data_IF_142421392392
#
_entry.id   IF_142421392392
#
_cell.length_a   1.000
_cell.length_b   1.000
_cell.length_c   1.000
_cell.angle_alpha   90.00
_cell.angle_beta   90.00
_cell.angle_gamma   90.00
#
_symmetry.space_group_name_H-M   'P 1'
#
loop_
_entity.id
_entity.type
_entity.pdbx_description
1 polymer ?
#
# COMPACT_ATOMS: atom_id res chain seq x y z
N UNK A 1 -25.24 -18.34 -10.09
CA UNK A 1 -23.71 -18.25 -10.25
C UNK A 1 -23.47 -19.71 -9.69
N UNK A 2 -22.46 -20.62 -10.44
CA UNK A 2 -22.36 -21.83 -10.70
C UNK A 2 -21.54 -22.17 -8.97
N UNK A 3 -21.30 -22.89 -8.41
CA UNK A 3 -20.57 -23.73 -7.41
C UNK A 3 -19.26 -23.43 -7.46
N UNK A 4 -18.46 -23.40 -8.40
CA UNK A 4 -17.17 -23.11 -8.67
C UNK A 4 -16.78 -21.51 -8.44
N UNK A 5 -17.61 -20.90 -9.04
CA UNK A 5 -17.14 -19.30 -9.09
C UNK A 5 -17.31 -19.06 -7.69
N UNK A 6 -18.35 -19.48 -6.68
CA UNK A 6 -18.52 -19.29 -5.32
C UNK A 6 -17.38 -19.71 -4.88
N UNK A 7 -16.65 -20.63 -4.41
CA UNK A 7 -15.08 -21.14 -4.02
C UNK A 7 -13.92 -20.33 -4.63
N UNK A 8 -14.10 -20.36 -6.10
CA UNK A 8 -13.08 -19.49 -6.51
C UNK A 8 -12.99 -18.00 -5.99
N UNK A 9 -14.21 -17.17 -5.20
CA UNK A 9 -14.26 -15.81 -4.65
C UNK A 9 -13.94 -16.00 -3.36
N UNK A 10 -14.62 -17.00 -2.77
CA UNK A 10 -13.95 -17.06 -0.94
C UNK A 10 -12.31 -17.41 -1.02
N UNK A 11 -11.93 -18.06 -2.16
CA UNK A 11 -10.58 -18.69 -2.04
C UNK A 11 -9.67 -17.15 -2.69
N UNK A 12 -10.06 -16.41 -3.54
CA UNK A 12 -9.18 -14.68 -3.48
C UNK A 12 -9.70 -14.26 -2.10
N UNK A 13 -10.80 -14.34 -1.78
CA UNK A 13 -10.80 -13.17 -0.26
C UNK A 13 -9.73 -13.89 0.70
N UNK A 14 -9.79 -15.38 0.99
CA UNK A 14 -9.12 -15.38 2.23
C UNK A 14 -7.24 -15.68 1.27
N UNK A 15 -7.17 -15.18 0.29
CA UNK A 15 -5.18 -15.23 -0.14
C UNK A 15 -5.10 -14.11 0.33
N UNK A 16 -6.35 -12.93 -0.08
CA UNK A 16 -6.31 -11.74 0.32
C UNK A 16 -5.60 -11.49 1.56
N UNK A 17 -6.57 -12.15 2.36
CA UNK A 17 -6.22 -11.41 3.49
C UNK A 17 -5.44 -12.20 4.29
N UNK A 18 -4.85 -13.24 4.27
CA UNK A 18 -3.58 -13.66 4.57
C UNK A 18 -2.60 -13.11 3.75
N UNK A 19 -2.42 -12.49 2.91
CA UNK A 19 -0.76 -11.24 2.55
C UNK A 19 -1.16 -9.69 2.89
N UNK A 20 -2.54 -9.51 3.56
CA UNK A 20 -2.60 -8.06 4.21
C UNK A 20 -1.70 -7.96 5.73
N UNK A 21 -1.40 -9.10 6.30
CA UNK A 21 -0.67 -8.95 7.33
C UNK A 21 0.72 -8.87 6.93
N UNK A 22 1.43 -9.39 6.39
CA UNK A 22 2.50 -9.52 5.84
C UNK A 22 3.30 -8.05 5.24
N UNK A 23 2.12 -8.06 4.39
CA UNK A 23 2.87 -6.80 3.23
C UNK A 23 2.65 -5.42 4.53
N UNK A 24 1.54 -5.30 5.42
CA UNK A 24 1.49 -4.13 6.19
C UNK A 24 3.25 -4.58 7.16
N UNK A 25 3.63 -5.53 7.76
CA UNK A 25 5.07 -5.72 8.59
C UNK A 25 5.85 -5.32 7.72
N UNK A 26 6.10 -5.87 6.70
CA UNK A 26 7.27 -5.47 5.43
C UNK A 26 6.98 -3.72 5.28
N UNK A 27 5.74 -3.54 4.90
CA UNK A 27 5.64 -1.60 4.77
C UNK A 27 6.30 -0.99 5.78
N UNK A 28 6.13 -0.97 7.69
CA UNK A 28 6.42 -0.84 8.48
C UNK A 28 7.76 -0.79 8.54
N UNK A 29 8.22 -2.24 8.41
CA UNK A 29 9.75 -2.26 8.47
C UNK A 29 10.32 -0.85 7.27
N UNK A 30 9.93 -1.30 6.48
CA UNK A 30 10.65 -0.65 5.04
C UNK A 30 10.47 1.17 5.03
N UNK A 31 9.44 1.39 6.25
CA UNK A 31 9.18 2.78 6.46
C UNK A 31 10.24 3.39 7.71
N UNK A 32 10.61 1.99 8.71
CA UNK A 32 11.39 2.33 9.59
C UNK A 32 13.05 2.30 8.79
N UNK A 33 13.32 1.40 8.43
CA UNK A 33 14.72 1.47 7.74
C UNK A 33 15.00 2.60 6.60
N UNK A 34 13.60 3.14 6.00
CA UNK A 34 13.83 4.60 5.00
C UNK A 34 14.04 5.68 5.76
N UNK A 35 13.66 5.75 7.31
CA UNK A 35 14.14 6.82 7.79
C UNK A 35 15.10 6.86 8.51
N UNK A 36 15.50 5.78 9.58
CA UNK A 36 16.32 5.71 10.00
C UNK A 36 17.72 5.39 9.79
N UNK A 37 17.61 4.44 8.88
CA UNK A 37 19.28 3.95 7.93
C UNK A 37 19.33 4.22 6.79
N UNK A 38 18.99 4.48 5.72
CA UNK A 38 19.45 5.42 4.51
C UNK A 38 19.73 6.46 4.73
N UNK A 39 20.87 6.86 3.97
CA UNK A 39 21.55 8.08 4.77
C UNK A 39 21.47 9.00 3.21
N UNK A 40 20.67 8.97 2.32
CA UNK A 40 20.52 9.81 1.35
C UNK A 40 19.22 10.05 1.35
N UNK A 41 18.41 11.18 1.45
CA UNK A 41 17.54 12.16 1.23
C UNK A 41 16.61 11.38 -0.04
N UNK A 42 17.11 11.49 -1.25
CA UNK A 42 16.33 11.35 -2.56
C UNK A 42 16.20 9.59 -2.11
N UNK A 43 16.75 8.65 -1.83
CA UNK A 43 16.14 7.08 -1.47
C UNK A 43 15.67 6.76 -0.12
N UNK A 44 15.78 7.80 0.76
CA UNK A 44 14.80 7.47 2.19
C UNK A 44 13.36 7.85 1.62
N UNK A 45 12.79 9.26 0.42
CA UNK A 45 11.76 9.47 -0.68
C UNK A 45 11.27 8.33 -1.18
N UNK A 46 12.21 7.49 -1.97
CA UNK A 46 11.50 6.35 -2.88
C UNK A 46 11.35 5.46 -2.20
N UNK A 47 11.62 4.90 -0.94
CA UNK A 47 11.91 3.90 0.02
C UNK A 47 10.37 4.30 0.38
N UNK A 48 9.72 5.28 1.10
CA UNK A 48 8.86 5.48 1.69
C UNK A 48 7.59 5.66 0.73
N UNK A 49 7.84 6.42 -0.43
CA UNK A 49 7.11 6.67 -1.42
C UNK A 49 5.86 4.97 -1.96
N UNK A 50 7.05 3.88 -1.34
CA UNK A 50 6.42 2.87 -2.24
C UNK A 50 6.16 2.27 -1.08
N UNK A 51 6.56 2.30 0.17
CA UNK A 51 6.13 1.72 1.50
C UNK A 51 4.85 2.37 1.76
N UNK A 52 4.39 3.83 1.64
CA UNK A 52 3.47 4.05 2.43
C UNK A 52 2.26 4.35 1.71
N UNK A 53 1.76 4.35 0.61
CA UNK A 53 0.34 3.43 0.38
C UNK A 53 0.66 2.05 0.44
N UNK A 54 1.37 1.30 0.11
CA UNK A 54 1.09 0.06 0.91
C UNK A 54 0.45 -0.31 2.39
N UNK A 55 1.26 0.91 3.14
CA UNK A 55 0.83 0.72 4.58
C UNK A 55 -0.28 1.19 5.02
N UNK A 56 -0.97 2.06 4.54
CA UNK A 56 -2.31 2.96 4.37
C UNK A 56 -3.29 1.88 4.12
N UNK A 57 -3.29 1.46 3.09
CA UNK A 57 -4.09 0.08 2.65
C UNK A 57 -3.66 -0.85 3.44
N UNK A 58 -2.69 -1.09 3.71
CA UNK A 58 -3.19 -2.54 4.65
C UNK A 58 -3.71 -2.24 5.70
N UNK A 59 -3.34 -1.42 6.70
CA UNK A 59 -3.72 -1.03 7.92
C UNK A 59 -5.25 -0.57 7.89
N UNK A 60 -5.51 0.31 7.50
CA UNK A 60 -7.42 0.74 7.07
C UNK A 60 -7.93 -0.85 6.73
N UNK A 61 -7.46 -2.02 5.86
CA UNK A 61 -8.06 -3.08 5.74
C UNK A 61 -8.15 -3.87 7.30
N UNK A 62 -7.09 -4.03 8.00
CA UNK A 62 -6.90 -4.04 9.13
C UNK A 62 -7.64 -3.83 10.26
N UNK A 63 -7.70 -2.71 10.46
CA UNK A 63 -8.68 -1.65 11.24
C UNK A 63 -9.83 -2.26 10.79
N UNK A 64 -10.65 -2.40 9.68
CA UNK A 64 -11.64 -2.18 9.87
C UNK A 64 -12.19 -3.81 9.81
N UNK A 65 -11.56 -4.84 9.76
CA UNK A 65 -11.30 -6.10 10.28
C UNK A 65 -11.34 -6.11 11.27
N UNK A 66 -10.68 -5.15 12.51
CA UNK A 66 -10.71 -5.39 13.92
C UNK A 66 -12.30 -4.54 14.24
N UNK A 67 -12.27 -3.82 13.43
CA UNK A 67 -13.61 -2.78 14.01
C UNK A 67 -15.16 -3.20 13.30
N UNK A 68 -15.20 -5.06 12.34
CA UNK A 68 -15.93 -5.17 11.99
C UNK A 68 -16.65 -5.99 12.83
N UNK A 69 -17.97 -5.41 13.47
CA UNK A 69 -18.58 -5.90 14.39
C UNK A 69 -19.22 -7.24 13.72
N UNK A 70 -19.24 -8.10 15.15
CA UNK A 70 -20.23 -9.01 14.97
C UNK A 70 -21.61 -8.52 14.50
N UNK A 71 -22.45 -9.20 13.61
CA UNK A 71 -23.84 -8.54 12.89
C UNK A 71 -24.69 -8.20 13.96
N UNK A 72 -24.61 -8.66 15.61
CA UNK A 72 -25.57 -8.07 16.78
C UNK A 72 -25.34 -7.00 16.91
N UNK A 73 -24.49 -6.07 17.18
CA UNK A 73 -24.32 -4.82 17.24
C UNK A 73 -24.84 -3.54 16.23
N UNK A 74 -25.66 -4.15 15.76
CA UNK A 74 -26.28 -2.66 14.49
C UNK A 74 -26.71 -1.43 14.85
N UNK A 75 -26.25 -1.05 16.34
CA UNK A 75 -26.22 -0.07 17.22
C UNK A 75 -25.22 1.28 16.58
N UNK A 76 -24.15 0.40 16.74
CA UNK A 76 -23.26 1.68 16.00
C UNK A 76 -22.63 1.86 14.89
N UNK A 77 -23.53 1.06 13.75
CA UNK A 77 -23.17 1.61 12.67
C UNK A 77 -24.29 2.04 11.49
N UNK A 78 -24.68 2.79 11.46
CA UNK A 78 -25.53 3.26 10.44
C UNK A 78 -25.25 2.78 9.09
N UNK A 79 -26.13 2.21 8.51
CA UNK A 79 -25.89 1.63 7.25
C UNK A 79 -25.59 2.71 5.77
N UNK A 80 -25.62 4.02 5.83
CA UNK A 80 -24.69 4.83 5.31
C UNK A 80 -23.67 5.40 5.87
N UNK A 81 -22.98 4.75 7.11
CA UNK A 81 -21.33 5.60 7.64
C UNK A 81 -20.82 4.33 6.98
N UNK A 82 -21.64 2.59 7.52
CA UNK A 82 -20.72 1.28 6.72
C UNK A 82 -20.78 1.44 5.26
N UNK A 83 -21.65 2.00 4.50
CA UNK A 83 -21.30 2.42 3.09
C UNK A 83 -20.00 3.30 2.49
N UNK A 84 -20.25 4.21 3.36
CA UNK A 84 -19.39 4.96 3.43
C UNK A 84 -17.65 4.79 3.45
N UNK A 85 -17.89 4.35 4.93
CA UNK A 85 -16.46 3.25 5.09
C UNK A 85 -15.89 1.95 3.65
N UNK A 86 -16.51 1.68 3.39
CA UNK A 86 -16.46 0.59 2.35
C UNK A 86 -16.18 1.20 1.16
N UNK A 87 -16.65 1.87 0.78
CA UNK A 87 -16.49 3.58 -0.34
C UNK A 87 -15.19 4.10 -0.21
N UNK A 88 -14.53 4.74 1.00
CA UNK A 88 -13.29 5.07 1.10
C UNK A 88 -11.78 4.02 1.14
N UNK A 89 -12.39 2.71 1.94
CA UNK A 89 -11.34 1.58 1.96
C UNK A 89 -11.26 0.86 0.41
N UNK A 90 -12.07 1.56 -0.91
CA UNK A 90 -11.75 0.54 -2.30
C UNK A 90 -11.51 1.45 -2.93
N UNK A 91 -11.71 3.26 -2.29
CA UNK A 91 -10.70 4.57 -3.39
C UNK A 91 -9.60 4.04 -2.60
N UNK A 92 -8.86 3.96 -1.05
CA UNK A 92 -7.33 3.83 -0.94
C UNK A 92 -6.85 2.69 -1.84
N UNK A 93 -7.57 1.55 -1.48
CA UNK A 93 -7.10 0.51 -1.94
C UNK A 93 -6.95 0.49 -3.72
N UNK A 94 -7.80 1.17 -4.29
CA UNK A 94 -7.66 1.57 -5.91
C UNK A 94 -6.48 2.78 -5.67
N UNK A 95 -6.53 3.55 -5.08
CA UNK A 95 -5.41 4.74 -5.35
C UNK A 95 -4.26 4.34 -4.66
N UNK A 96 -3.76 3.21 -3.88
CA UNK A 96 -2.43 2.44 -3.52
C UNK A 96 -1.92 1.82 -4.42
N UNK A 97 -2.63 1.02 -5.19
CA UNK A 97 -2.44 0.01 -6.30
C UNK A 97 -2.25 0.92 -7.39
N UNK A 98 -2.30 2.20 -7.90
CA UNK A 98 -2.09 3.12 -9.00
C UNK A 98 -0.96 3.93 -7.93
N UNK A 99 -0.70 3.89 -7.07
CA UNK A 99 0.53 5.07 -6.74
C UNK A 99 2.17 4.18 -6.67
N UNK A 100 1.54 2.40 -6.19
CA UNK A 100 2.82 1.68 -6.32
C UNK A 100 3.42 1.70 -7.80
N UNK A 101 2.86 1.52 -8.60
CA UNK A 101 3.17 0.93 -10.31
C UNK A 101 3.39 2.84 -10.38
N UNK A 102 2.91 3.80 -10.40
CA UNK A 102 3.78 4.73 -10.47
C UNK A 102 5.52 5.22 -9.94
N UNK A 103 5.40 4.70 -8.89
CA UNK A 103 6.81 5.29 -7.95
C UNK A 103 7.23 3.96 -8.21
N UNK A 104 7.21 2.99 -8.19
CA UNK A 104 7.52 1.65 -8.72
C UNK A 104 8.42 1.83 -9.99
N UNK A 105 7.99 2.49 -11.21
CA UNK A 105 8.40 2.82 -12.29
C UNK A 105 9.10 4.16 -12.17
N UNK A 106 8.60 5.09 -11.84
CA UNK A 106 9.45 5.79 -11.38
C UNK A 106 11.02 5.78 -11.02
N UNK A 107 11.38 5.10 -9.70
CA UNK A 107 12.50 4.27 -9.16
C UNK A 107 13.35 3.71 -9.75
N UNK A 108 12.52 2.83 -11.09
CA UNK A 108 13.20 1.71 -11.71
C UNK A 108 14.02 3.17 -12.78
N UNK A 109 13.39 3.59 -13.40
CA UNK A 109 13.58 4.65 -14.45
C UNK A 109 14.94 5.99 -13.99
N UNK A 110 14.75 5.63 -12.43
CA UNK A 110 15.88 7.03 -12.17
C UNK A 110 17.05 5.89 -11.47
N UNK A 111 16.93 4.47 -11.37
CA UNK A 111 18.11 3.65 -11.05
C UNK A 111 19.01 3.56 -12.42
N UNK A 112 17.93 3.60 -13.54
CA UNK A 112 18.37 3.33 -15.09
C UNK A 112 18.98 4.50 -15.50
N UNK A 113 18.88 5.54 -15.14
CA UNK A 113 19.59 7.18 -15.28
C UNK A 113 20.89 7.21 -14.68
N UNK A 114 20.89 6.93 -13.31
CA UNK A 114 21.96 6.95 -12.59
C UNK A 114 23.18 5.90 -13.07
N UNK A 115 22.64 4.68 -13.50
CA UNK A 115 23.55 3.65 -14.05
C UNK A 115 24.08 4.30 -16.00
N UNK A 116 23.41 4.65 -16.64
CA UNK A 116 23.00 5.18 -17.88
C UNK A 116 23.80 6.21 -18.04
N UNK A 117 23.67 7.44 -17.43
CA UNK A 117 24.08 8.85 -17.23
C UNK A 117 24.87 8.80 -15.83
N UNK A 118 25.85 8.19 -15.21
CA UNK A 118 25.92 8.82 -14.12
C UNK A 118 26.48 10.10 -14.09
N UNK A 119 27.62 11.03 -14.51
CA UNK A 119 27.59 12.74 -14.28
C UNK A 119 26.69 13.12 -14.48
N UNK A 120 25.60 13.11 -15.74
CA UNK A 120 24.57 13.74 -15.73
C UNK A 120 23.24 13.83 -14.41
N UNK A 121 23.53 12.11 -13.96
CA UNK A 121 22.86 12.22 -12.72
C UNK A 121 23.41 12.81 -11.62
N UNK A 122 24.31 12.93 -11.49
CA UNK A 122 25.30 13.23 -10.40
C UNK A 122 25.21 15.08 -10.17
N UNK A 123 24.93 15.28 -11.36
CA UNK A 123 24.37 16.81 -11.76
C UNK A 123 23.50 17.55 -11.44
N UNK A 124 22.57 16.56 -11.06
CA UNK A 124 21.03 16.66 -11.22
C UNK A 124 21.07 16.90 -9.54
N UNK A 125 21.60 15.59 -8.73
CA UNK A 125 21.43 15.55 -7.86
C UNK A 125 22.76 16.40 -6.79
N UNK A 126 23.56 17.00 -7.41
CA UNK A 126 24.44 18.42 -6.44
C UNK A 126 24.06 19.28 -6.59
N UNK A 127 22.67 20.03 -7.89
CA UNK A 127 22.11 20.81 -7.58
C UNK A 127 20.75 20.85 -6.74
N UNK A 128 20.21 20.24 -6.29
CA UNK A 128 19.34 20.01 -4.98
C UNK A 128 20.06 20.51 -3.24
#
# INVERSE_FOLDING_TARGET
MTLTNVAFVTFIENLNLYFNYPVFLISVITLLLSFFVVPSFLAQIYCANIAFPAFISTGIYIGLKIFEPDLNNKWIWDQSFEGKVLYFHRFVRAWSTNMYIYFSTMTVMLAYKGYAKPFLFQKIMKNQ
#
